data_IF_202750263497
#
_entry.id   IF_202750263497
#
_cell.length_a   1.000
_cell.length_b   1.000
_cell.length_c   1.000
_cell.angle_alpha   90.00
_cell.angle_beta   90.00
_cell.angle_gamma   90.00
#
_symmetry.space_group_name_H-M   'P 1'
#
loop_
_entity.id
_entity.type
_entity.pdbx_description
1 polymer ?
#
# COMPACT_ATOMS: atom_id res chain seq x y z
N UNK A 1 4.47 0.00 18.76
CA UNK A 1 5.35 -1.17 18.53
C UNK A 1 5.90 -0.78 17.53
N UNK A 2 7.42 -0.36 16.88
CA UNK A 2 7.91 -0.34 15.64
C UNK A 2 8.21 -2.09 15.12
N UNK A 3 7.68 -2.35 14.40
CA UNK A 3 7.94 -3.63 13.65
C UNK A 3 8.70 -3.81 12.39
N UNK A 4 8.62 -2.59 11.20
CA UNK A 4 9.73 -2.69 10.62
C UNK A 4 9.94 -1.38 9.95
N UNK A 5 10.86 -0.99 9.20
CA UNK A 5 11.32 -0.09 8.33
C UNK A 5 12.18 -0.10 7.33
N UNK A 6 11.73 0.33 6.03
CA UNK A 6 12.18 0.23 4.89
C UNK A 6 12.27 1.37 4.37
N UNK A 7 13.49 1.96 3.61
CA UNK A 7 14.34 2.86 2.88
C UNK A 7 14.61 2.67 1.88
N UNK A 8 14.24 3.35 0.80
CA UNK A 8 14.63 3.18 -0.23
C UNK A 8 15.43 5.13 -1.56
N UNK A 9 16.25 4.42 -1.46
CA UNK A 9 16.79 5.90 -1.80
C UNK A 9 16.52 5.93 -3.58
N UNK A 10 16.49 5.21 -4.20
CA UNK A 10 15.70 5.43 -5.93
C UNK A 10 14.65 6.05 -5.51
N UNK A 11 13.90 5.67 -4.74
CA UNK A 11 12.08 6.02 -4.50
C UNK A 11 12.38 7.85 -3.50
N UNK A 12 13.40 7.93 -2.84
CA UNK A 12 13.32 8.81 -1.75
C UNK A 12 12.42 8.58 -0.86
N UNK A 13 12.11 7.57 -0.32
CA UNK A 13 11.04 7.14 0.49
C UNK A 13 11.42 6.46 1.71
N UNK A 14 10.78 6.43 2.24
CA UNK A 14 10.84 5.86 3.74
C UNK A 14 9.24 4.73 4.26
N UNK A 15 9.48 3.68 4.27
CA UNK A 15 7.70 3.09 4.95
C UNK A 15 8.19 2.62 6.49
N UNK A 16 7.45 3.34 7.41
CA UNK A 16 7.53 2.79 8.25
C UNK A 16 6.34 1.59 9.09
N UNK A 17 6.03 0.82 9.89
CA UNK A 17 5.09 -0.68 9.98
C UNK A 17 5.13 0.18 11.57
N UNK A 18 4.12 0.11 12.09
CA UNK A 18 3.80 0.03 13.63
C UNK A 18 2.44 -0.68 13.35
N UNK A 19 2.63 -1.43 15.10
CA UNK A 19 1.10 -2.51 15.82
C UNK A 19 1.25 -1.32 16.56
N UNK A 20 -0.07 -1.65 17.05
CA UNK A 20 -0.26 -0.95 18.58
C UNK A 20 -1.84 -1.06 19.02
N UNK A 21 -2.32 -0.62 20.00
CA UNK A 21 -3.50 -0.29 20.68
C UNK A 21 -4.12 0.71 19.79
N UNK A 22 -5.87 0.65 19.49
CA UNK A 22 -6.49 1.71 19.04
C UNK A 22 -5.83 3.34 19.84
N UNK A 23 -6.10 3.64 20.88
CA UNK A 23 -5.18 4.45 21.87
C UNK A 23 -3.69 4.62 21.78
N UNK A 24 -3.20 3.66 21.74
CA UNK A 24 -1.56 3.73 21.44
C UNK A 24 -1.00 4.39 20.23
N UNK A 25 -1.92 3.95 18.74
CA UNK A 25 -1.71 4.57 17.35
C UNK A 25 -2.60 6.34 17.85
N UNK A 26 -3.19 6.10 17.93
CA UNK A 26 -4.71 7.65 17.84
C UNK A 26 -2.94 8.81 18.85
N UNK A 27 -2.70 8.28 19.73
CA UNK A 27 -1.77 9.70 20.24
C UNK A 27 -0.15 9.25 19.38
N UNK A 28 0.16 8.06 19.09
CA UNK A 28 1.44 8.13 18.29
C UNK A 28 1.88 8.12 17.54
N UNK A 29 0.51 8.00 16.34
CA UNK A 29 0.82 8.27 14.90
C UNK A 29 0.60 10.01 14.56
N UNK A 30 -0.03 10.44 15.08
CA UNK A 30 -0.23 12.20 14.90
C UNK A 30 1.54 12.90 15.35
N UNK A 31 2.07 12.70 16.70
CA UNK A 31 3.33 12.53 16.73
C UNK A 31 4.27 12.48 15.99
N UNK A 32 4.20 11.15 15.01
CA UNK A 32 5.13 10.65 13.91
C UNK A 32 4.99 12.17 12.56
N UNK A 33 3.99 12.06 12.28
CA UNK A 33 3.32 13.25 11.35
C UNK A 33 4.06 14.83 11.96
N UNK A 34 4.28 15.05 13.18
CA UNK A 34 4.31 16.21 13.56
C UNK A 34 5.76 16.56 12.95
N UNK A 35 6.86 14.86 13.66
CA UNK A 35 8.32 14.87 13.45
C UNK A 35 8.52 14.75 12.21
N UNK A 36 7.72 13.90 10.98
CA UNK A 36 8.05 14.13 9.75
C UNK A 36 7.73 15.45 9.15
N UNK A 37 6.76 16.61 9.53
CA UNK A 37 6.41 18.12 9.23
C UNK A 37 7.68 19.25 9.35
N UNK A 38 8.22 18.64 11.12
CA UNK A 38 9.39 19.36 11.14
C UNK A 38 11.46 18.97 10.66
N UNK A 39 11.12 17.89 10.07
CA UNK A 39 12.16 17.34 9.26
C UNK A 39 12.41 17.42 7.93
N UNK A 40 11.48 17.15 7.07
CA UNK A 40 10.73 17.01 5.62
C UNK A 40 10.56 18.51 4.97
N UNK A 41 11.44 18.73 4.27
CA UNK A 41 10.83 20.33 3.89
C UNK A 41 10.28 19.68 2.07
N UNK A 42 9.20 19.18 1.60
CA UNK A 42 8.81 18.72 0.63
C UNK A 42 8.99 19.81 -0.56
N UNK A 43 9.40 21.05 -0.68
CA UNK A 43 9.57 22.38 -0.95
C UNK A 43 11.49 21.66 -1.71
N UNK A 44 12.12 21.37 -1.02
CA UNK A 44 13.77 20.41 -1.58
C UNK A 44 13.54 19.13 -1.35
N UNK A 45 12.26 18.71 -1.82
CA UNK A 45 12.12 16.87 -1.66
C UNK A 45 12.37 16.52 -3.09
N UNK A 46 12.81 15.81 -3.35
CA UNK A 46 12.93 15.12 -4.56
C UNK A 46 12.89 13.77 -5.16
N UNK A 47 11.94 12.76 -5.73
CA UNK A 47 12.30 11.51 -5.47
C UNK A 47 10.96 10.58 -6.91
N UNK A 48 11.54 9.54 -7.00
CA UNK A 48 11.09 8.94 -8.26
C UNK A 48 9.62 8.06 -8.04
N UNK A 49 9.43 8.24 -6.54
CA UNK A 49 7.87 8.61 -6.42
C UNK A 49 6.94 9.29 -6.21
N UNK A 50 6.03 9.26 -6.42
CA UNK A 50 4.70 10.55 -6.47
C UNK A 50 4.48 10.58 -5.01
N UNK A 51 4.31 12.45 -4.70
CA UNK A 51 4.65 12.07 -3.12
C UNK A 51 3.62 13.55 -2.96
N UNK A 52 2.65 13.92 -2.57
CA UNK A 52 1.97 14.97 -1.96
C UNK A 52 2.41 15.29 -0.43
N UNK A 53 3.04 14.88 0.72
CA UNK A 53 2.98 15.11 1.88
C UNK A 53 4.25 14.93 2.51
N UNK A 54 4.87 15.54 3.61
CA UNK A 54 5.82 14.56 4.29
C UNK A 54 5.72 13.51 4.81
N UNK A 55 4.09 13.60 5.79
CA UNK A 55 3.80 11.95 5.73
C UNK A 55 2.70 12.14 4.57
N UNK A 56 3.27 11.14 3.53
CA UNK A 56 2.16 11.16 2.13
C UNK A 56 1.11 10.21 2.44
N UNK A 57 0.93 9.13 3.17
CA UNK A 57 -0.03 7.91 3.41
C UNK A 57 0.27 7.32 4.79
N UNK A 58 -0.87 7.35 5.27
CA UNK A 58 -0.97 6.71 6.46
C UNK A 58 -1.85 5.77 6.65
N UNK A 59 -2.23 4.65 6.27
CA UNK A 59 -3.41 3.46 6.65
C UNK A 59 -3.07 2.77 8.09
N UNK A 60 -4.53 2.94 8.32
CA UNK A 60 -5.05 1.79 9.33
C UNK A 60 -5.68 0.52 8.74
N UNK A 61 -4.61 -0.71 9.13
CA UNK A 61 -5.07 -1.99 8.64
C UNK A 61 -5.65 -2.70 9.84
N UNK A 62 -6.89 -3.59 9.81
CA UNK A 62 -7.00 -4.46 10.77
C UNK A 62 -6.41 -6.14 10.81
N UNK A 63 -5.51 -6.17 11.82
CA UNK A 63 -4.69 -7.17 11.94
C UNK A 63 -5.24 -8.71 12.55
N UNK A 64 -5.86 -8.38 13.62
CA UNK A 64 -6.68 -9.24 14.68
C UNK A 64 -7.52 -8.71 15.65
N UNK A 65 -8.95 -9.41 15.77
CA UNK A 65 -9.72 -8.88 16.52
C UNK A 65 -10.43 -7.41 16.69
N UNK A 66 -10.08 -6.63 15.40
CA UNK A 66 -10.42 -5.55 14.98
C UNK A 66 -10.81 -5.30 13.91
N UNK A 67 -12.33 -4.80 13.36
CA UNK A 67 -13.08 -4.86 12.07
C UNK A 67 -12.16 -3.70 11.46
N UNK A 68 -12.93 -3.75 10.52
CA UNK A 68 -12.83 -2.32 8.92
C UNK A 68 -13.20 -1.02 9.89
N UNK A 69 -14.29 -1.13 10.42
CA UNK A 69 -15.66 0.08 11.24
C UNK A 69 -14.26 1.01 12.02
N UNK A 70 -14.15 0.01 13.22
CA UNK A 70 -12.89 0.35 14.25
C UNK A 70 -11.55 1.53 13.47
N UNK A 71 -11.16 0.72 12.46
CA UNK A 71 -10.26 0.88 11.71
C UNK A 71 -10.17 2.34 11.10
N UNK A 72 -11.39 2.86 10.24
CA UNK A 72 -11.75 3.39 9.77
C UNK A 72 -12.29 4.69 10.79
N UNK A 73 -12.95 4.72 11.94
CA UNK A 73 -13.01 5.48 13.08
C UNK A 73 -11.62 6.46 13.61
N UNK A 74 -10.47 5.24 13.40
CA UNK A 74 -9.23 5.94 13.77
C UNK A 74 -8.60 6.41 12.77
N UNK A 75 -8.88 6.27 11.71
CA UNK A 75 -8.22 6.63 10.57
C UNK A 75 -9.14 8.25 10.66
N UNK A 76 -10.33 8.42 11.17
CA UNK A 76 -10.82 9.73 11.04
C UNK A 76 -10.37 10.42 12.00
N UNK A 77 -10.31 10.11 13.37
CA UNK A 77 -9.84 10.71 14.47
C UNK A 77 -8.32 11.00 14.76
N UNK A 78 -7.53 10.10 14.02
CA UNK A 78 -6.33 10.79 13.60
C UNK A 78 -6.30 11.72 12.47
N UNK A 79 -6.63 11.66 11.92
CA UNK A 79 -6.55 12.95 10.56
C UNK A 79 -6.93 14.15 10.74
N UNK A 80 -8.22 13.70 12.18
CA UNK A 80 -8.75 15.11 12.93
C UNK A 80 -7.36 16.23 13.81
N UNK A 81 -7.00 14.77 14.72
CA UNK A 81 -5.85 15.47 15.69
C UNK A 81 -4.45 16.09 14.61
N UNK A 82 -4.08 15.42 13.84
CA UNK A 82 -3.24 15.79 12.55
C UNK A 82 -3.46 17.05 11.66
N UNK A 83 -4.68 17.34 11.68
CA UNK A 83 -5.32 19.01 10.94
C UNK A 83 -5.10 19.70 12.12
N UNK A 84 -5.57 19.66 13.15
CA UNK A 84 -5.45 20.82 14.22
C UNK A 84 -3.81 20.66 15.32
N UNK A 85 -3.17 19.87 15.27
CA UNK A 85 -1.67 20.14 16.30
C UNK A 85 -1.08 20.61 15.49
N UNK A 86 -1.06 20.19 13.69
CA UNK A 86 0.36 20.51 13.07
C UNK A 86 -0.42 21.24 11.27
N UNK A 87 -1.66 21.74 11.82
CA UNK A 87 -2.13 22.40 10.26
C UNK A 87 -2.08 21.60 8.79
N UNK A 88 -1.82 20.37 8.69
CA UNK A 88 -1.93 19.23 7.71
C UNK A 88 -2.99 18.84 7.27
N UNK A 89 -2.81 19.49 5.94
CA UNK A 89 -4.39 19.42 5.54
C UNK A 89 -4.73 17.51 4.87
N UNK A 90 -6.11 17.11 5.61
CA UNK A 90 -6.40 16.06 5.91
C UNK A 90 -7.42 14.68 4.45
N UNK A 91 -6.91 14.30 3.62
CA UNK A 91 -7.78 13.67 2.83
C UNK A 91 -8.32 12.16 3.10
N UNK A 92 -9.40 11.82 3.46
CA UNK A 92 -9.90 10.29 3.82
C UNK A 92 -9.80 9.69 2.84
N UNK A 93 -9.42 8.73 2.40
CA UNK A 93 -9.09 7.52 1.58
C UNK A 93 -9.60 6.51 1.82
N UNK A 94 -9.86 5.39 0.68
CA UNK A 94 -9.43 4.20 0.65
C UNK A 94 -11.60 4.03 1.65
N UNK A 95 -11.18 2.95 2.62
CA UNK A 95 -12.62 2.56 2.98
C UNK A 95 -12.87 4.18 4.29
N UNK A 96 -12.00 4.91 4.64
CA UNK A 96 -12.08 6.21 5.09
C UNK A 96 -12.70 7.51 3.64
N UNK A 97 -12.82 6.86 2.74
CA UNK A 97 -13.25 7.92 2.13
C UNK A 97 -14.45 8.63 1.58
N UNK A 98 -14.79 10.28 1.81
CA UNK A 98 -15.96 11.17 1.77
C UNK A 98 -16.23 10.74 0.51
N UNK A 99 -16.09 10.32 -0.35
CA UNK A 99 -16.38 10.73 -2.05
C UNK A 99 -15.44 9.38 -2.69
N UNK A 100 -16.20 8.32 -3.58
CA UNK A 100 -15.68 8.00 -4.69
C UNK A 100 -14.40 8.36 -5.46
N UNK A 101 -14.35 9.54 -5.74
CA UNK A 101 -13.33 10.12 -6.88
C UNK A 101 -12.13 9.70 -5.47
N UNK A 102 -12.11 9.55 -4.14
CA UNK A 102 -11.04 9.50 -3.06
C UNK A 102 -10.80 7.84 -2.41
N UNK A 103 -11.56 7.20 -2.67
CA UNK A 103 -11.11 5.72 -2.75
C UNK A 103 -9.41 5.24 -3.03
N UNK A 104 -9.21 5.89 -4.27
CA UNK A 104 -8.32 5.64 -4.74
C UNK A 104 -7.32 6.71 -4.93
N UNK A 105 -5.44 6.65 -3.88
CA UNK A 105 -4.78 6.98 -3.46
C UNK A 105 -4.60 8.04 -4.86
N UNK A 106 -4.01 7.41 -6.10
CA UNK A 106 -3.40 7.73 -7.16
C UNK A 106 -4.41 8.69 -7.73
N UNK A 107 -5.24 9.07 -7.43
CA UNK A 107 -6.53 9.93 -7.94
C UNK A 107 -6.16 11.33 -6.92
N UNK A 108 -6.29 11.52 -5.49
CA UNK A 108 -5.27 11.78 -4.49
C UNK A 108 -3.94 12.42 -4.92
N UNK A 109 -3.30 12.10 -5.33
CA UNK A 109 -1.68 11.95 -5.46
C UNK A 109 -1.63 12.52 -6.73
N UNK A 110 -2.60 12.67 -7.43
CA UNK A 110 -2.68 13.70 -9.25
C UNK A 110 -1.85 14.69 -9.05
N UNK A 111 -1.25 15.14 -9.58
CA UNK A 111 -0.36 16.60 -9.44
C UNK A 111 0.68 16.46 -8.51
N UNK A 112 0.58 15.59 -7.41
CA UNK A 112 1.79 15.92 -6.69
C UNK A 112 2.07 16.89 -5.48
N UNK A 113 3.10 16.94 -5.20
CA UNK A 113 3.16 18.26 -3.98
C UNK A 113 2.85 19.01 -4.24
N UNK A 114 3.77 19.50 -5.92
CA UNK A 114 3.53 20.64 -6.51
C UNK A 114 2.14 21.12 -7.32
N UNK A 115 0.70 20.06 -7.76
CA UNK A 115 0.05 19.97 -8.20
C UNK A 115 -1.09 20.56 -7.12
N UNK A 116 -0.51 20.32 -5.82
CA UNK A 116 -1.91 20.61 -4.49
C UNK A 116 -2.89 21.75 -4.61
N UNK A 117 -1.49 22.50 -4.54
CA UNK A 117 -1.85 24.04 -4.56
C UNK A 117 -3.51 24.19 -5.88
N UNK A 118 -3.43 23.96 -6.69
CA UNK A 118 -4.31 24.81 -7.93
C UNK A 118 -5.41 23.31 -7.71
N UNK A 119 -5.24 22.34 -6.98
CA UNK A 119 -6.25 20.69 -7.00
C UNK A 119 -7.12 21.13 -6.17
N UNK A 120 -6.56 21.78 -4.71
CA UNK A 120 -7.34 22.34 -3.64
C UNK A 120 -8.33 23.12 -3.65
N UNK A 121 -8.30 24.08 -4.56
CA UNK A 121 -9.39 24.97 -5.31
C UNK A 121 -10.11 24.61 -5.88
N UNK A 122 -10.27 23.46 -5.98
CA UNK A 122 -11.72 22.68 -6.76
C UNK A 122 -12.86 22.18 -5.43
N UNK A 123 -13.70 22.55 -5.90
CA UNK A 123 -14.77 21.91 -4.69
C UNK A 123 -15.02 20.49 -4.21
N UNK A 124 -14.28 20.13 -5.02
CA UNK A 124 -14.54 18.55 -5.32
C UNK A 124 -13.53 18.03 -4.36
N UNK A 125 -12.17 18.87 -4.19
CA UNK A 125 -10.73 18.76 -3.83
C UNK A 125 -10.15 19.24 -2.19
N UNK A 126 -11.53 20.08 -1.68
CA UNK A 126 -11.68 20.48 -0.07
C UNK A 126 -11.10 19.33 0.77
N UNK A 127 -10.21 19.42 1.32
CA UNK A 127 -10.06 18.44 2.52
C UNK A 127 -10.81 17.90 3.42
N UNK A 128 -10.83 17.00 3.61
CA UNK A 128 -11.46 16.36 5.16
C UNK A 128 -11.45 16.97 6.57
N UNK A 129 -10.21 17.21 6.86
CA UNK A 129 -10.03 18.18 7.89
C UNK A 129 -8.65 18.94 7.36
N UNK A 130 -8.78 19.84 8.21
CA UNK A 130 -7.53 21.22 8.31
C UNK A 130 -7.86 22.34 7.22
N UNK A 131 -6.92 23.11 6.47
CA UNK A 131 -7.05 24.11 5.68
C UNK A 131 -7.51 24.19 4.17
N UNK A 132 -8.11 24.69 3.55
CA UNK A 132 -8.61 24.63 2.34
C UNK A 132 -7.06 25.07 1.21
N UNK A 133 -6.01 24.95 1.87
CA UNK A 133 -4.63 24.97 1.21
C UNK A 133 -3.58 23.63 1.43
N UNK A 134 -2.61 23.59 1.07
CA UNK A 134 -1.47 22.50 1.75
C UNK A 134 -0.66 23.34 2.41
N UNK A 135 -0.06 22.20 3.07
CA UNK A 135 1.04 23.37 4.29
C UNK A 135 2.35 23.16 3.61
N UNK A 136 2.95 24.18 3.60
CA UNK A 136 3.70 25.09 2.62
C UNK A 136 5.28 24.14 2.73
N UNK A 137 5.66 23.87 3.33
CA UNK A 137 6.87 22.71 3.62
C UNK A 137 6.48 21.44 3.50
N UNK A 138 5.11 20.85 4.33
CA UNK A 138 4.54 19.45 4.71
C UNK A 138 3.40 18.90 2.93
N UNK A 139 3.38 19.69 2.83
CA UNK A 139 1.64 19.41 1.64
C UNK A 139 0.71 19.13 2.58
N UNK A 140 0.03 17.90 1.82
CA UNK A 140 -1.02 16.89 2.03
C UNK A 140 -1.02 15.71 2.61
N UNK A 141 -1.98 14.95 3.50
CA UNK A 141 -2.04 14.11 3.86
C UNK A 141 -2.87 12.76 3.59
N UNK A 142 -2.99 12.02 3.12
CA UNK A 142 -4.14 11.15 3.06
C UNK A 142 -3.63 9.93 4.14
N UNK A 143 -5.17 9.70 4.99
CA UNK A 143 -5.33 9.13 6.11
C UNK A 143 -6.24 8.16 5.63
N UNK A 144 -6.44 6.69 6.25
CA UNK A 144 -6.86 6.02 5.80
C UNK A 144 -7.24 4.34 6.42
N UNK A 145 -8.36 3.78 5.72
CA UNK A 145 -8.39 2.32 6.18
C UNK A 145 -8.26 1.19 5.28
N UNK A 146 -7.59 -0.06 5.22
CA UNK A 146 -8.07 -0.76 4.10
C UNK A 146 -7.35 -1.73 4.57
N UNK A 147 -7.43 -3.02 3.67
CA UNK A 147 -6.93 -3.81 3.75
C UNK A 147 -5.44 -4.33 3.84
N UNK A 148 -4.90 -5.31 4.36
CA UNK A 148 -3.59 -5.09 4.40
C UNK A 148 -2.83 -5.43 2.61
N UNK A 149 -1.84 -4.45 2.49
CA UNK A 149 -1.80 -4.78 1.26
C UNK A 149 0.00 -5.56 0.89
N UNK A 150 -0.15 -6.51 0.05
CA UNK A 150 1.42 -7.47 0.03
C UNK A 150 1.68 -6.88 -1.27
N UNK A 151 2.72 -6.33 -1.02
CA UNK A 151 3.66 -6.05 -2.31
C UNK A 151 4.29 -7.46 -2.87
N UNK A 152 4.04 -7.98 -3.57
CA UNK A 152 4.29 -9.28 -4.14
C UNK A 152 5.30 -9.52 -5.34
N UNK A 153 6.27 -9.31 -5.79
CA UNK A 153 6.92 -9.42 -7.22
C UNK A 153 7.09 -10.78 -7.74
N UNK A 154 7.33 -11.39 -9.01
CA UNK A 154 7.58 -12.74 -9.67
C UNK A 154 8.63 -12.05 -10.59
N UNK A 155 9.63 -12.62 -10.47
CA UNK A 155 11.21 -12.36 -11.08
C UNK A 155 10.69 -13.87 -12.47
N UNK A 156 11.29 -13.21 -13.59
CA UNK A 156 11.52 -13.85 -14.94
C UNK A 156 12.62 -13.90 -15.58
N UNK A 157 12.67 -14.96 -16.05
CA UNK A 157 14.05 -16.01 -16.70
C UNK A 157 14.31 -15.06 -18.52
N UNK A 158 13.59 -13.89 -18.14
CA UNK A 158 13.81 -13.12 -19.06
C UNK A 158 14.69 -11.73 -18.99
N UNK A 159 15.42 -10.20 -19.55
CA UNK A 159 15.31 -9.08 -19.58
C UNK A 159 14.33 -8.13 -20.36
N UNK A 160 13.69 -8.82 -21.13
CA UNK A 160 12.32 -8.14 -22.08
C UNK A 160 11.19 -7.38 -20.87
N UNK A 161 11.87 -6.50 -20.80
CA UNK A 161 10.26 -5.65 -19.89
C UNK A 161 9.34 -5.40 -20.70
N UNK A 162 9.33 -5.95 -22.27
CA UNK A 162 7.35 -6.14 -22.60
C UNK A 162 6.93 -7.21 -22.33
N UNK A 163 7.39 -8.44 -22.16
CA UNK A 163 7.25 -9.48 -21.23
C UNK A 163 6.41 -9.30 -20.13
N UNK A 164 6.94 -8.55 -19.33
CA UNK A 164 6.33 -8.47 -18.01
C UNK A 164 5.36 -7.45 -17.88
N UNK A 165 5.57 -6.64 -18.26
CA UNK A 165 4.85 -5.14 -19.07
C UNK A 165 2.98 -6.16 -19.64
N UNK A 166 3.20 -7.07 -20.79
CA UNK A 166 2.12 -7.79 -21.30
C UNK A 166 1.50 -8.85 -19.85
N UNK A 167 2.25 -9.60 -19.16
CA UNK A 167 1.96 -10.20 -18.15
C UNK A 167 1.20 -9.35 -17.15
N UNK A 168 1.72 -8.51 -16.72
CA UNK A 168 1.42 -7.35 -15.69
C UNK A 168 0.00 -6.73 -16.17
N UNK A 169 -0.35 -6.30 -17.45
CA UNK A 169 -1.60 -6.26 -18.06
C UNK A 169 -2.95 -7.41 -17.78
N UNK A 170 -2.33 -8.23 -18.24
CA UNK A 170 -3.39 -9.39 -18.18
C UNK A 170 -3.52 -9.85 -16.69
N UNK A 171 -2.83 -10.02 -15.79
CA UNK A 171 -2.90 -10.09 -14.02
C UNK A 171 -4.00 -9.29 -13.44
N UNK A 172 -3.51 -7.88 -14.24
CA UNK A 172 -4.50 -7.02 -13.18
C UNK A 172 -5.98 -6.90 -13.49
N UNK A 173 -6.80 -6.76 -12.84
CA UNK A 173 -8.28 -6.58 -13.08
C UNK A 173 -8.64 -5.11 -14.42
N UNK A 174 -7.91 -4.23 -14.67
CA UNK A 174 -7.96 -3.47 -15.49
C UNK A 174 -7.78 -3.96 -17.28
N UNK A 175 -6.62 -4.96 -17.28
CA UNK A 175 -6.96 -6.01 -18.23
C UNK A 175 -7.61 -6.94 -18.40
N UNK A 176 -8.56 -7.10 -17.78
CA UNK A 176 -9.21 -8.32 -17.50
C UNK A 176 -8.96 -9.51 -16.81
N UNK A 177 -8.18 -9.22 -15.84
CA UNK A 177 -7.70 -10.44 -15.19
C UNK A 177 -8.06 -10.31 -13.70
N UNK A 178 -7.58 -10.83 -12.42
CA UNK A 178 -7.77 -10.75 -11.10
C UNK A 178 -8.22 -9.25 -10.81
N UNK A 179 -9.38 -9.30 -9.76
CA UNK A 179 -9.74 -7.97 -8.92
C UNK A 179 -8.26 -7.70 -7.96
N UNK A 180 -8.75 -6.59 -7.36
CA UNK A 180 -7.50 -6.42 -6.23
C UNK A 180 -6.10 -6.39 -6.29
N UNK A 181 -6.13 -6.39 -7.65
CA UNK A 181 -4.63 -6.37 -7.91
C UNK A 181 -3.85 -5.18 -8.63
N UNK A 182 -3.00 -3.91 -8.20
CA UNK A 182 -2.39 -3.62 -9.08
C UNK A 182 -0.89 -4.44 -9.53
N UNK A 183 -0.72 -4.22 -11.12
CA UNK A 183 0.30 -4.76 -11.53
C UNK A 183 1.45 -4.09 -12.13
N UNK A 184 2.52 -3.85 -12.52
CA UNK A 184 3.23 -3.76 -13.72
C UNK A 184 4.86 -4.26 -13.76
N UNK A 185 5.25 -4.03 -15.32
CA UNK A 185 6.82 -4.51 -15.48
C UNK A 185 7.52 -4.03 -14.94
N UNK A 186 8.93 -4.42 -14.20
CA UNK A 186 9.76 -3.45 -13.72
C UNK A 186 11.56 -4.24 -14.02
N UNK A 187 12.38 -3.75 -14.33
CA UNK A 187 13.49 -3.89 -14.34
C UNK A 187 14.46 -3.95 -13.71
N UNK A 188 15.00 -5.01 -13.47
CA UNK A 188 16.15 -5.48 -11.96
C UNK A 188 17.63 -5.20 -12.94
N UNK A 189 18.18 -4.18 -13.08
CA UNK A 189 19.74 -4.34 -14.13
C UNK A 189 20.14 -4.85 -13.55
N UNK A 190 20.84 -4.88 -11.96
CA UNK A 190 21.79 -5.66 -11.55
C UNK A 190 21.79 -7.27 -12.22
N UNK A 191 20.47 -7.80 -12.02
CA UNK A 191 20.47 -9.14 -11.93
C UNK A 191 20.09 -9.48 -13.70
N UNK A 192 19.75 -8.55 -14.73
CA UNK A 192 19.80 -8.52 -15.90
C UNK A 192 18.24 -9.20 -16.22
N UNK A 193 17.55 -9.22 -15.31
CA UNK A 193 15.89 -9.33 -15.38
C UNK A 193 14.65 -8.69 -15.22
N UNK A 194 13.52 -9.18 -15.38
CA UNK A 194 12.64 -8.11 -15.16
C UNK A 194 11.61 -9.09 -14.03
N UNK A 195 10.66 -8.47 -13.77
CA UNK A 195 9.69 -9.12 -12.65
C UNK A 195 8.20 -8.10 -13.01
N UNK A 196 7.00 -8.99 -13.08
CA UNK A 196 5.84 -8.59 -12.89
C UNK A 196 6.06 -7.64 -11.01
N UNK A 197 6.03 -6.17 -10.69
CA UNK A 197 5.96 -6.18 -9.74
C UNK A 197 4.38 -6.22 -9.58
N UNK A 198 3.76 -6.47 -7.92
CA UNK A 198 2.37 -6.54 -7.52
C UNK A 198 2.09 -5.82 -6.65
N UNK A 199 0.80 -4.94 -6.28
CA UNK A 199 0.41 -4.65 -5.19
C UNK A 199 -0.73 -5.84 -5.24
N UNK A 200 -0.91 -6.69 -4.25
CA UNK A 200 -2.60 -7.22 -3.99
C UNK A 200 -3.07 -6.49 -2.76
N UNK A 201 -3.89 -5.58 -3.34
CA UNK A 201 -4.88 -4.51 -2.12
C UNK A 201 -5.75 -5.48 -1.35
N UNK A 202 -6.19 -6.30 -1.68
CA UNK A 202 -7.16 -7.52 -0.97
C UNK A 202 -6.72 -9.42 -1.31
N UNK A 203 -5.98 -9.63 -0.21
CA UNK A 203 -5.46 -10.88 -0.70
C UNK A 203 -6.64 -12.08 -0.25
N UNK A 204 -7.78 -11.75 0.24
CA UNK A 204 -8.91 -12.78 0.58
C UNK A 204 -9.98 -12.63 -0.66
N UNK A 205 -9.54 -11.30 -1.85
CA UNK A 205 -10.32 -11.80 -2.52
C UNK A 205 -9.37 -12.52 -3.47
N UNK A 206 -8.17 -12.18 -3.97
CA UNK A 206 -7.59 -13.02 -4.91
C UNK A 206 -6.12 -13.19 -4.20
N UNK A 207 -5.77 -14.54 -4.11
CA UNK A 207 -4.73 -14.96 -3.35
C UNK A 207 -3.08 -15.13 -3.88
N UNK A 208 -2.24 -15.07 -3.31
CA UNK A 208 -0.72 -15.40 -3.57
C UNK A 208 -0.95 -16.88 -4.59
N UNK A 209 -1.15 -17.41 -4.34
CA UNK A 209 -1.20 -18.92 -5.32
C UNK A 209 -1.93 -18.35 -6.73
N UNK A 210 -3.29 -18.02 -6.46
CA UNK A 210 -3.75 -17.98 -7.49
C UNK A 210 -2.93 -16.66 -8.83
N UNK A 211 -2.42 -15.41 -8.07
CA UNK A 211 -1.57 -14.86 -8.88
C UNK A 211 -0.40 -15.48 -9.25
N UNK A 212 0.21 -16.46 -8.42
CA UNK A 212 1.64 -16.93 -9.08
C UNK A 212 1.29 -17.77 -9.96
N UNK A 213 0.12 -18.64 -10.35
CA UNK A 213 0.06 -19.85 -11.21
C UNK A 213 -0.86 -18.84 -12.61
N UNK A 214 -0.88 -17.85 -12.31
CA UNK A 214 -1.46 -17.13 -13.15
C UNK A 214 -0.67 -16.02 -13.78
N UNK A 215 0.85 -15.54 -13.60
CA UNK A 215 1.92 -15.49 -14.09
C UNK A 215 2.77 -16.53 -14.66
N UNK A 216 2.65 -17.53 -13.78
CA UNK A 216 3.57 -18.60 -14.37
C UNK A 216 2.71 -19.23 -16.05
N UNK A 217 1.36 -19.29 -15.90
CA UNK A 217 0.08 -19.99 -16.96
C UNK A 217 0.72 -18.54 -18.05
N UNK A 218 0.78 -17.06 -17.84
CA UNK A 218 1.36 -16.06 -18.79
C UNK A 218 2.53 -16.46 -19.19
N UNK A 219 3.45 -16.39 -18.35
CA UNK A 219 5.06 -16.71 -18.66
C UNK A 219 5.17 -17.78 -19.96
N UNK A 220 4.55 -18.81 -19.36
CA UNK A 220 4.55 -20.05 -20.57
C UNK A 220 4.10 -19.83 -22.05
N UNK A 221 3.57 -18.73 -22.36
CA UNK A 221 2.78 -18.38 -23.23
C UNK A 221 3.82 -17.91 -24.16
N UNK A 222 4.68 -16.79 -23.54
CA UNK A 222 6.17 -16.25 -23.79
C UNK A 222 7.47 -17.40 -24.02
N UNK A 223 7.55 -18.05 -23.89
CA UNK A 223 8.54 -18.60 -23.50
C UNK A 223 9.73 -18.57 -22.22
N UNK A 224 8.75 -18.24 -21.22
CA UNK A 224 9.89 -17.61 -20.51
C UNK A 224 8.83 -18.05 -18.90
N UNK A 225 10.35 -18.77 -18.38
CA UNK A 225 9.85 -19.44 -16.84
C UNK A 225 9.77 -18.44 -16.16
N UNK A 226 9.14 -18.44 -14.58
CA UNK A 226 9.10 -17.85 -13.56
C UNK A 226 10.74 -18.88 -13.13
N UNK A 227 11.43 -17.60 -12.28
CA UNK A 227 12.65 -18.32 -11.94
C UNK A 227 12.74 -17.42 -10.03
N UNK A 228 11.37 -17.72 -9.50
CA UNK A 228 11.52 -16.88 -8.20
C UNK A 228 10.37 -15.67 -7.93
N UNK A 229 10.34 -15.46 -6.08
CA UNK A 229 9.08 -13.97 -6.13
C UNK A 229 9.76 -14.03 -5.17
N UNK A 230 9.20 -12.55 -4.01
CA UNK A 230 9.72 -11.55 -3.67
C UNK A 230 8.21 -11.31 -2.82
N UNK A 231 8.35 -10.95 -1.32
CA UNK A 231 7.46 -10.36 -0.56
C UNK A 231 8.41 -9.19 -0.39
N UNK A 232 7.92 -7.89 -0.69
CA UNK A 232 8.44 -6.66 0.19
C UNK A 232 7.79 -6.45 1.07
N UNK A 233 7.98 -6.28 2.29
CA UNK A 233 8.23 -5.91 3.60
C UNK A 233 7.51 -6.72 4.24
N UNK A 234 6.51 -6.89 4.94
CA UNK A 234 5.49 -7.63 5.73
C UNK A 234 4.46 -7.98 5.13
N UNK A 235 4.21 -9.78 4.88
CA UNK A 235 2.58 -9.83 4.93
C UNK A 235 2.06 -10.67 6.08
N UNK A 236 0.45 -10.68 5.86
CA UNK A 236 -0.62 -11.50 6.45
C UNK A 236 -0.03 -12.73 7.05
N UNK A 237 -0.27 -13.60 7.88
CA UNK A 237 0.02 -15.10 8.05
C UNK A 237 -0.42 -15.94 7.08
N UNK A 238 -2.06 -15.64 7.48
CA UNK A 238 -3.29 -16.35 6.21
C UNK A 238 -3.14 -16.22 5.23
N UNK A 239 -2.50 -14.96 4.36
CA UNK A 239 -1.98 -14.70 2.84
C UNK A 239 -1.10 -15.59 2.49
N UNK A 240 0.12 -16.38 3.20
CA UNK A 240 1.14 -17.39 3.36
C UNK A 240 0.17 -18.69 3.51
N UNK A 241 -0.63 -19.26 4.41
CA UNK A 241 -1.28 -20.27 4.95
C UNK A 241 -1.91 -20.71 3.91
N UNK A 242 -2.78 -19.97 3.18
CA UNK A 242 -3.77 -20.05 2.20
C UNK A 242 -2.68 -20.71 1.03
N UNK A 243 -1.76 -20.08 0.56
CA UNK A 243 -1.16 -20.63 -0.16
C UNK A 243 -0.60 -21.92 -0.31
N UNK A 244 -0.05 -22.17 0.91
CA UNK A 244 0.68 -23.41 1.52
C UNK A 244 -0.73 -24.63 1.66
N UNK A 245 -2.19 -23.95 1.61
CA UNK A 245 -3.05 -25.13 2.09
C UNK A 245 -3.32 -25.58 0.41
N UNK A 246 -3.17 -24.94 -0.28
CA UNK A 246 -3.48 -24.77 -1.73
C UNK A 246 -2.65 -25.43 -2.79
N UNK A 247 -1.15 -25.84 -1.97
CA UNK A 247 0.33 -26.37 -2.71
C UNK A 247 -0.32 -27.69 -2.31
N UNK A 248 -0.32 -27.56 -0.83
CA UNK A 248 -0.09 -28.83 -0.24
C UNK A 248 -1.28 -29.70 -0.82
N UNK A 249 -2.77 -29.23 -0.84
CA UNK A 249 -4.29 -29.79 -1.09
C UNK A 249 -4.45 -30.24 0.26
N UNK A 250 -4.41 -29.27 1.44
CA UNK A 250 -5.00 -29.42 2.39
C UNK A 250 -6.46 -29.40 2.46
N UNK A 251 -7.13 -29.90 2.93
CA UNK A 251 -8.59 -29.62 3.65
C UNK A 251 -8.91 -29.39 4.81
N UNK A 252 -9.81 -28.90 4.86
CA UNK A 252 -10.34 -27.75 6.33
C UNK A 252 -9.08 -27.42 7.23
N UNK A 253 -8.13 -26.74 6.05
CA UNK A 253 -6.67 -26.61 6.82
C UNK A 253 -7.06 -24.67 7.13
N UNK A 254 -6.82 -24.70 8.88
CA UNK A 254 -7.04 -23.22 8.90
C UNK A 254 -5.46 -22.22 9.52
N UNK A 255 -5.96 -21.07 10.21
CA UNK A 255 -4.93 -20.71 11.29
C UNK A 255 -4.79 -21.35 12.74
N UNK A 256 -6.42 -21.99 12.97
CA UNK A 256 -6.70 -22.59 14.29
C UNK A 256 -5.75 -24.01 14.13
N UNK A 257 -5.72 -24.58 13.24
CA UNK A 257 -4.76 -25.57 13.37
C UNK A 257 -3.04 -25.22 13.09
N UNK A 258 -2.66 -23.94 12.88
CA UNK A 258 -1.24 -23.72 12.62
C UNK A 258 -0.76 -23.18 14.77
N UNK A 259 0.45 -23.61 15.30
CA UNK A 259 0.57 -24.16 16.12
C UNK A 259 1.20 -22.25 16.87
N UNK A 260 1.66 -21.56 16.00
CA UNK A 260 1.96 -20.04 16.19
C UNK A 260 0.93 -19.22 16.84
N UNK A 261 -0.13 -19.70 15.55
CA UNK A 261 -1.03 -19.31 16.23
C UNK A 261 -2.28 -18.99 16.69
N UNK A 262 -2.21 -19.88 17.79
CA UNK A 262 -3.04 -20.37 18.94
C UNK A 262 -1.93 -19.68 19.90
N UNK A 263 -0.61 -19.59 19.94
CA UNK A 263 0.14 -19.05 20.89
C UNK A 263 -0.23 -16.97 21.11
N UNK A 264 -0.84 -16.45 19.95
CA UNK A 264 -0.84 -15.47 19.57
C UNK A 264 -2.67 -15.15 20.51
N UNK A 265 -3.25 -15.74 20.46
CA UNK A 265 -4.83 -16.18 21.11
C UNK A 265 -4.91 -15.33 22.47
#
# INVERSE_FOLDING_TARGET
KVLDFSQDADHNRAVVTVIGTYEGLKRSVPLAAGKAMEEIDLRKHEGAHPRMGAMDVCPFVPIRNVDMETCIRLASEVGEIIAADYEIPIFLYERSAGSPQRENLAVIRKGEFEGMKEKMLQAEWKPDFGHDRPHESAGVTAVGARMPLIAYNINLATSDLEIANKIARRVRHGGGGLRYIKAMGVALQERNIVQVSMNMTDFTGSSLYQVMEMVKAEARRFGVNVIGSEIIGLAPLEALIDAAADYLQLEDFGLDQVIESRLLE
#
